data_IF_886636807071
#
_entry.id   IF_886636807071
#
_cell.length_a   1.000
_cell.length_b   1.000
_cell.length_c   1.000
_cell.angle_alpha   90.00
_cell.angle_beta   90.00
_cell.angle_gamma   90.00
#
_symmetry.space_group_name_H-M   'P 1'
#
loop_
_entity.id
_entity.type
_entity.pdbx_description
1 polymer ?
#
# COMPACT_ATOMS: atom_id res chain seq x y z
N UNK A 1 7.33 11.43 2.78
CA UNK A 1 5.70 11.03 2.45
C UNK A 1 5.74 10.30 1.13
N UNK A 2 5.73 11.10 0.21
CA UNK A 2 5.41 10.61 -1.12
C UNK A 2 6.67 9.29 -1.72
N UNK A 3 7.83 9.62 -1.27
CA UNK A 3 8.27 8.97 -1.70
C UNK A 3 8.37 7.25 -1.04
N UNK A 4 7.83 7.28 0.36
CA UNK A 4 7.85 6.26 1.37
C UNK A 4 6.72 5.46 0.73
N UNK A 5 5.71 6.29 0.05
CA UNK A 5 4.31 5.74 -0.51
C UNK A 5 4.61 5.13 -1.72
N UNK A 6 5.34 5.34 -3.17
CA UNK A 6 6.05 5.44 -4.27
C UNK A 6 6.94 3.77 -3.50
N UNK A 7 7.81 3.86 -2.64
CA UNK A 7 8.59 2.84 -2.49
C UNK A 7 7.73 1.57 -1.90
N UNK A 8 6.81 1.70 -1.18
CA UNK A 8 5.92 0.77 -0.59
C UNK A 8 4.69 0.09 -2.15
N UNK A 9 4.40 1.02 -2.81
CA UNK A 9 4.02 0.77 -4.19
C UNK A 9 4.66 -0.77 -4.96
N UNK A 10 6.33 0.14 -5.42
CA UNK A 10 6.91 -0.78 -5.89
C UNK A 10 7.25 -2.23 -5.07
N UNK A 11 7.49 -2.31 -3.78
CA UNK A 11 7.03 -3.11 -3.37
C UNK A 11 6.21 -3.78 -3.12
N UNK A 12 4.79 -3.58 -3.23
CA UNK A 12 3.74 -4.19 -3.43
C UNK A 12 3.70 -5.03 -4.75
N UNK A 13 3.92 -4.38 -5.68
CA UNK A 13 4.05 -5.06 -6.53
C UNK A 13 5.06 -6.50 -6.99
N UNK A 14 6.34 -5.96 -6.44
CA UNK A 14 6.99 -6.90 -6.33
C UNK A 14 6.53 -8.04 -5.73
N UNK A 15 5.74 -7.40 -4.47
CA UNK A 15 5.29 -9.05 -3.96
C UNK A 15 3.91 -9.43 -4.47
N UNK A 16 3.59 -9.11 -5.29
CA UNK A 16 2.47 -9.73 -6.13
C UNK A 16 2.81 -10.86 -7.08
N UNK A 17 4.55 -10.29 -7.50
CA UNK A 17 5.58 -11.19 -8.89
C UNK A 17 6.20 -12.03 -8.01
N UNK A 18 6.54 -12.08 -6.73
CA UNK A 18 7.56 -13.02 -5.94
C UNK A 18 7.41 -12.41 -4.86
N UNK A 19 6.04 -13.57 -4.31
CA UNK A 19 5.88 -12.82 -2.48
C UNK A 19 6.81 -13.55 -1.62
N UNK A 20 7.49 -14.68 -1.89
CA UNK A 20 8.81 -14.78 -1.41
C UNK A 20 9.58 -13.83 -0.91
N UNK A 21 9.74 -13.09 -1.72
CA UNK A 21 10.63 -12.08 -1.62
C UNK A 21 10.62 -10.49 -1.27
N UNK A 22 9.35 -10.57 -1.13
CA UNK A 22 9.19 -8.65 -0.69
C UNK A 22 8.18 -8.66 1.07
N UNK A 23 9.05 -7.84 1.58
CA UNK A 23 8.82 -7.67 2.92
C UNK A 23 7.98 -6.60 3.21
N UNK A 24 7.01 -6.81 3.05
CA UNK A 24 5.69 -6.27 3.24
C UNK A 24 5.45 -5.63 4.80
N UNK A 25 5.82 -6.56 5.20
CA UNK A 25 6.34 -6.09 7.06
C UNK A 25 7.14 -4.98 7.23
N UNK A 26 8.25 -4.73 6.54
CA UNK A 26 8.93 -3.52 6.59
C UNK A 26 8.06 -1.95 5.97
N UNK A 27 7.41 -2.74 4.88
CA UNK A 27 6.10 -1.82 4.20
C UNK A 27 5.47 -1.08 4.80
N UNK A 28 4.60 -1.72 5.94
CA UNK A 28 3.52 -1.85 7.04
C UNK A 28 4.32 -0.90 7.95
N UNK A 29 5.42 -1.15 8.64
CA UNK A 29 6.17 -0.27 9.82
C UNK A 29 6.21 0.92 9.39
N UNK A 30 6.99 1.12 7.80
CA UNK A 30 7.36 3.20 7.34
C UNK A 30 6.22 3.46 7.49
N UNK A 31 5.12 2.70 6.79
CA UNK A 31 3.76 3.62 6.63
C UNK A 31 3.15 3.69 8.07
N UNK A 32 3.25 2.65 9.33
CA UNK A 32 3.17 3.56 10.53
C UNK A 32 3.84 4.22 10.94
N UNK A 33 4.99 4.24 10.78
CA UNK A 33 5.85 5.47 11.19
C UNK A 33 5.85 7.04 10.04
N UNK A 34 5.60 6.91 8.77
CA UNK A 34 5.35 7.96 8.31
C UNK A 34 4.03 8.30 9.00
N UNK A 35 2.86 7.71 9.14
CA UNK A 35 1.70 8.32 9.88
C UNK A 35 1.91 8.39 11.21
N UNK A 36 2.55 8.30 12.09
CA UNK A 36 2.98 9.10 12.92
C UNK A 36 3.60 10.46 12.80
N UNK A 37 4.83 10.49 11.83
CA UNK A 37 5.28 11.56 11.20
C UNK A 37 4.64 12.92 10.62
N UNK A 38 3.95 11.97 9.44
CA UNK A 38 3.08 13.25 8.65
C UNK A 38 1.96 13.38 8.95
N UNK A 39 1.25 12.72 9.87
CA UNK A 39 -0.38 12.77 10.14
C UNK A 39 -0.94 11.82 9.32
N UNK A 40 -2.22 11.27 9.53
CA UNK A 40 -2.97 10.50 9.02
C UNK A 40 -3.94 11.19 7.99
N UNK A 41 -3.39 11.46 6.89
CA UNK A 41 -4.73 12.19 5.83
C UNK A 41 -6.07 12.04 5.73
N UNK A 42 -7.03 11.55 6.69
CA UNK A 42 -8.22 11.21 6.11
C UNK A 42 -7.94 10.08 6.02
N UNK A 43 -7.79 8.90 6.90
CA UNK A 43 -7.77 7.58 6.67
C UNK A 43 -6.69 6.92 5.90
N UNK A 44 -6.38 8.13 5.25
CA UNK A 44 -5.63 6.93 4.01
C UNK A 44 -4.04 6.24 4.23
N UNK A 45 -3.25 6.79 4.84
CA UNK A 45 -2.12 5.50 5.85
C UNK A 45 -2.85 4.65 5.94
N UNK A 46 -3.61 4.75 6.71
CA UNK A 46 -4.62 3.39 7.51
C UNK A 46 -4.97 2.52 6.48
N UNK A 47 -5.76 2.76 5.55
CA UNK A 47 -6.48 2.41 4.74
C UNK A 47 -5.30 1.61 3.83
N UNK A 48 -4.17 1.98 3.35
CA UNK A 48 -2.92 1.29 2.74
C UNK A 48 -2.40 0.51 3.47
N UNK A 49 -2.50 0.51 4.77
CA UNK A 49 -1.90 -0.16 5.50
C UNK A 49 -2.59 -1.51 5.85
N UNK A 50 -3.87 -1.78 5.97
CA UNK A 50 -4.99 -2.15 5.65
C UNK A 50 -4.77 -3.10 5.11
N UNK A 51 -4.90 -2.24 3.77
CA UNK A 51 -5.20 -3.22 2.34
C UNK A 51 -3.54 -3.66 2.03
N UNK A 52 -2.79 -3.67 2.31
CA UNK A 52 -1.47 -4.10 2.54
C UNK A 52 -1.15 -5.45 3.28
N UNK A 53 -1.84 -5.42 4.70
CA UNK A 53 -1.67 -6.39 5.36
C UNK A 53 -2.73 -7.84 5.01
N UNK A 54 -3.93 -7.19 4.54
CA UNK A 54 -4.68 -7.96 3.55
C UNK A 54 -4.17 -8.85 2.69
N UNK A 55 -3.84 -7.83 1.88
CA UNK A 55 -2.77 -8.65 0.78
C UNK A 55 -1.44 -9.44 1.00
N UNK A 56 -0.97 -9.43 2.09
CA UNK A 56 -0.15 -10.29 3.08
C UNK A 56 -0.42 -11.06 2.87
N UNK A 57 -1.56 -11.35 3.98
CA UNK A 57 -2.25 -12.68 4.30
C UNK A 57 -3.22 -12.93 3.25
N UNK A 58 -3.28 -12.76 2.05
CA UNK A 58 -3.71 -13.40 0.71
C UNK A 58 -2.81 -14.38 0.30
N UNK A 59 -1.28 -13.81 0.37
CA UNK A 59 -0.35 -14.48 -0.15
C UNK A 59 -0.01 -16.00 0.06
N UNK A 60 -0.26 -16.50 1.31
CA UNK A 60 -0.06 -17.59 1.71
C UNK A 60 -1.66 -18.97 1.52
N UNK A 61 -2.89 -17.99 1.23
CA UNK A 61 -4.01 -18.58 0.48
C UNK A 61 -3.91 -18.73 -1.11
N UNK A 62 -3.22 -17.71 -1.84
CA UNK A 62 -2.94 -17.90 -3.16
C UNK A 62 -1.78 -19.29 -3.49
N UNK A 63 -1.13 -19.69 -2.32
CA UNK A 63 0.21 -20.80 -3.05
C UNK A 63 -0.97 -22.33 -2.99
N UNK A 64 -1.65 -22.15 -2.23
CA UNK A 64 -2.52 -23.08 -1.82
C UNK A 64 -3.73 -23.45 -2.94
N UNK A 65 -4.27 -21.83 -3.06
CA UNK A 65 -5.57 -22.19 -3.65
C UNK A 65 -5.91 -21.92 -4.95
N UNK A 66 -4.65 -21.04 -5.88
CA UNK A 66 -4.37 -20.39 -6.97
C UNK A 66 -5.55 -19.75 -7.55
N UNK A 67 -6.45 -18.85 -6.45
CA UNK A 67 -7.87 -18.22 -6.81
C UNK A 67 -7.71 -16.18 -7.01
N UNK A 68 -8.37 -16.14 -7.99
CA UNK A 68 -8.58 -14.71 -8.05
C UNK A 68 -8.29 -13.72 -6.77
N UNK A 69 -8.49 -14.23 -5.60
CA UNK A 69 -8.69 -13.36 -4.11
C UNK A 69 -7.43 -13.07 -4.05
N UNK A 70 -6.60 -13.41 -4.10
CA UNK A 70 -5.44 -12.00 -3.69
C UNK A 70 -5.04 -10.67 -5.04
N UNK A 71 -4.69 -12.04 -6.16
CA UNK A 71 -5.36 -10.36 -7.50
C UNK A 71 -6.46 -8.88 -6.95
N UNK A 72 -7.43 -9.50 -6.17
CA UNK A 72 -8.27 -8.51 -5.57
C UNK A 72 -7.97 -7.75 -4.27
N UNK A 73 -7.14 -8.18 -3.70
CA UNK A 73 -6.50 -7.70 -2.36
C UNK A 73 -5.00 -6.90 -2.82
N UNK A 74 -4.41 -7.22 -3.64
CA UNK A 74 -3.56 -6.28 -3.83
C UNK A 74 -3.90 -5.35 -4.73
N UNK A 75 -4.80 -5.34 -5.39
CA UNK A 75 -5.35 -4.23 -6.10
C UNK A 75 -6.04 -3.07 -5.24
N UNK A 76 -6.45 -3.78 -4.38
CA UNK A 76 -6.96 -2.41 -3.37
C UNK A 76 -6.19 -1.94 -2.78
N UNK A 77 -4.42 -2.60 -2.48
CA UNK A 77 -3.40 -1.77 -1.49
C UNK A 77 -3.02 -1.13 -2.74
N UNK A 78 -2.94 -0.88 -3.54
CA UNK A 78 -2.19 -0.53 -5.10
C UNK A 78 -2.92 0.94 -5.10
N UNK A 79 -4.42 0.66 -5.44
CA UNK A 79 -5.45 1.88 -5.23
C UNK A 79 -5.28 2.80 -3.95
N UNK A 80 -5.14 1.72 -2.66
CA UNK A 80 -4.82 2.94 -2.01
C UNK A 80 -3.66 3.46 -1.54
N UNK A 81 -3.06 3.35 -1.77
CA UNK A 81 -1.19 3.43 -2.06
C UNK A 81 -1.62 4.44 -2.91
N UNK A 82 -1.98 4.86 -3.81
CA UNK A 82 -1.79 5.76 -5.23
C UNK A 82 -2.92 7.16 -4.64
N UNK A 83 -4.11 6.78 -3.86
CA UNK A 83 -4.64 7.76 -3.25
C UNK A 83 -4.11 8.84 -2.24
N UNK A 84 -3.41 7.74 -1.74
CA UNK A 84 -2.30 8.49 -0.41
C UNK A 84 -1.27 9.04 -0.97
N UNK A 85 -1.10 8.81 -2.24
CA UNK A 85 0.59 9.25 -3.06
C UNK A 85 -0.36 10.42 -3.70
N UNK A 86 -1.13 10.63 -4.17
CA UNK A 86 -2.10 11.71 -5.03
C UNK A 86 -2.41 12.63 -3.92
N UNK A 87 -3.01 11.94 -2.87
CA UNK A 87 -3.37 13.44 -1.60
C UNK A 87 -2.21 14.27 -1.33
N UNK A 88 -0.70 13.21 -1.10
CA UNK A 88 0.04 13.85 -0.55
C UNK A 88 1.55 14.57 -1.48
N UNK A 89 1.05 14.09 -2.70
CA UNK A 89 1.70 14.85 -4.16
C UNK A 89 0.97 15.90 -4.72
N UNK A 90 -0.90 16.07 -3.86
CA UNK A 90 -1.41 17.23 -4.96
C UNK A 90 -1.65 18.28 -4.02
N UNK A 91 -0.92 18.59 -2.69
CA UNK A 91 -0.54 19.70 -2.38
C UNK A 91 0.80 20.94 -3.09
N UNK A 92 1.04 20.26 -4.42
CA UNK A 92 1.75 21.40 -5.20
C UNK A 92 0.90 21.57 -6.48
N UNK A 93 -1.06 21.18 -6.66
CA UNK A 93 -1.93 21.36 -7.62
C UNK A 93 -2.91 22.03 -6.80
N UNK A 94 -2.64 23.30 -6.61
CA UNK A 94 -3.58 24.86 -6.60
C UNK A 94 -4.32 24.21 -7.52
N UNK A 95 -5.74 23.74 -7.47
CA UNK A 95 -6.94 23.91 -8.10
C UNK A 95 -8.03 24.73 -7.49
N UNK A 96 -7.97 25.85 -7.51
CA UNK A 96 -9.09 27.02 -7.03
C UNK A 96 -10.16 26.91 -8.01
N UNK A 97 -11.64 26.71 -7.46
CA UNK A 97 -12.33 26.79 -7.32
C UNK A 97 -13.29 28.02 -6.70
#
# INVERSE_FOLDING_TARGET
MKEILEQVKEKLENAYNHPDSADLDACIRQLQDARQQYGDKGTMIEDAITAIEQAKHSIPEHRHAGTDSAAGAFGQAYNALEHAIESFSGTENNDPF
#
